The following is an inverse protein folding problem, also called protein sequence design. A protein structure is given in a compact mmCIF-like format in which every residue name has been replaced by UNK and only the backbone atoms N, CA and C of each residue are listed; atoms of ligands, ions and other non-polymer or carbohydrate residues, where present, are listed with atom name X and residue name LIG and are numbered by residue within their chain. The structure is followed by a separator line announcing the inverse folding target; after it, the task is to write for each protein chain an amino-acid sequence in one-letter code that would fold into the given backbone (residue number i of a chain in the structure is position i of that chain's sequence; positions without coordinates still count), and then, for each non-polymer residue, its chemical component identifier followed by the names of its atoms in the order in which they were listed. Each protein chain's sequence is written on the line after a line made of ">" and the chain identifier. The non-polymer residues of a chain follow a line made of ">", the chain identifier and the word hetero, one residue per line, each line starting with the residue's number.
data_IF_377808758049
#
_entry.id   IF_377808758049
#
_cell.length_a   1.000
_cell.length_b   1.000
_cell.length_c   1.000
_cell.angle_alpha   90.00
_cell.angle_beta   90.00
_cell.angle_gamma   90.00
#
_symmetry.space_group_name_H-M   'P 1'
#
loop_
_entity.id
_entity.type
_entity.pdbx_description
1 polymer ?
#
# COMPACT_ATOMS: atom_id res chain seq x y z
N UNK A 1 -8.36 10.52 -9.72
CA UNK A 1 -7.57 10.04 -9.11
C UNK A 1 -7.62 10.05 -7.30
N UNK A 2 -7.05 8.86 -6.75
CA UNK A 2 -7.29 9.23 -4.84
C UNK A 2 -6.28 10.29 -4.87
N UNK A 3 -6.18 10.95 -4.11
CA UNK A 3 -5.41 11.91 -3.57
C UNK A 3 -5.28 11.45 -2.41
N UNK A 4 -3.47 10.84 -2.33
CA UNK A 4 -2.65 10.61 -0.88
C UNK A 4 -1.83 11.42 -0.14
N UNK A 5 -1.93 11.75 0.94
CA UNK A 5 -0.89 12.27 1.48
C UNK A 5 -0.02 11.22 2.10
N UNK A 6 1.27 12.39 1.87
CA UNK A 6 2.19 11.80 2.31
C UNK A 6 2.51 10.57 3.41
N UNK A 7 1.59 11.29 4.01
CA UNK A 7 2.04 10.24 5.59
C UNK A 7 0.99 8.70 5.50
N UNK A 8 0.07 8.89 4.46
CA UNK A 8 -0.85 7.49 4.40
C UNK A 8 0.27 6.93 3.01
N UNK A 9 1.08 7.48 2.23
CA UNK A 9 1.99 6.96 1.49
C UNK A 9 3.12 6.24 2.39
N UNK A 10 3.72 6.64 3.14
CA UNK A 10 4.49 5.70 4.03
C UNK A 10 3.74 5.20 4.92
N UNK A 11 2.82 5.16 5.53
CA UNK A 11 1.95 4.03 6.08
C UNK A 11 2.26 3.09 5.29
N UNK A 12 1.69 3.34 3.72
CA UNK A 12 1.63 2.01 2.65
C UNK A 12 2.50 1.09 2.67
N UNK A 13 3.72 2.19 2.40
CA UNK A 13 5.00 1.66 2.19
C UNK A 13 5.68 0.86 3.45
N UNK A 14 5.13 1.08 5.08
CA UNK A 14 5.87 0.54 6.19
C UNK A 14 4.74 -0.59 6.16
N UNK A 15 3.63 -0.42 5.79
CA UNK A 15 2.93 -1.86 5.74
C UNK A 15 3.00 -3.01 5.38
N UNK A 16 3.73 -2.72 3.93
CA UNK A 16 3.77 -3.46 2.65
C UNK A 16 5.70 -4.26 3.46
N UNK A 17 6.19 -3.53 3.76
CA UNK A 17 7.57 -3.87 4.44
C UNK A 17 7.53 -4.43 5.38
N UNK A 18 7.01 -4.62 6.31
CA UNK A 18 6.56 -5.35 7.58
C UNK A 18 5.68 -6.16 7.04
N UNK A 19 4.97 -6.82 6.10
CA UNK A 19 4.49 -7.90 5.66
C UNK A 19 5.41 -8.46 4.58
N UNK A 20 6.57 -7.98 4.14
CA UNK A 20 7.14 -8.58 2.70
C UNK A 20 7.68 -10.40 2.90
N UNK A 21 7.58 -10.80 4.06
CA UNK A 21 7.54 -12.29 4.14
C UNK A 21 6.47 -12.87 3.66
N UNK A 22 5.29 -11.97 3.17
CA UNK A 22 4.18 -12.41 2.78
C UNK A 22 4.11 -12.01 1.34
N UNK A 23 5.09 -11.57 0.64
CA UNK A 23 5.19 -11.46 -0.46
C UNK A 23 5.22 -12.39 -1.24
N UNK A 24 4.08 -12.76 -2.71
CA UNK A 24 4.02 -13.82 -3.39
C UNK A 24 5.47 -13.69 -4.26
N UNK A 25 5.80 -15.06 -4.80
CA UNK A 25 6.78 -15.22 -5.78
C UNK A 25 7.23 -14.42 -6.88
N UNK A 26 6.17 -13.01 -7.44
CA UNK A 26 6.46 -12.43 -8.70
C UNK A 26 6.48 -10.73 -7.63
N UNK A 27 6.88 -10.88 -6.98
CA UNK A 27 7.24 -9.13 -6.31
C UNK A 27 6.00 -8.35 -6.15
N UNK A 28 5.28 -9.12 -5.81
CA UNK A 28 3.93 -8.57 -5.45
C UNK A 28 3.27 -8.95 -4.12
N UNK A 29 2.04 -8.42 -3.96
CA UNK A 29 1.08 -8.59 -2.19
C UNK A 29 0.34 -9.10 -3.34
N UNK A 30 -0.51 -9.86 -1.80
CA UNK A 30 -1.80 -10.83 -2.24
C UNK A 30 -2.85 -9.90 -2.01
N UNK A 31 -3.81 -10.13 -2.48
CA UNK A 31 -5.45 -8.89 -2.34
C UNK A 31 -5.32 -8.22 -1.32
N UNK A 32 -4.85 -9.60 -0.48
CA UNK A 32 -5.52 -9.61 1.32
C UNK A 32 -4.61 -8.69 1.98
N UNK A 33 -3.48 -8.59 1.79
CA UNK A 33 -2.33 -7.91 2.18
C UNK A 33 -3.03 -6.50 2.36
N UNK A 34 -3.31 -6.17 0.67
CA UNK A 34 -3.51 -4.61 0.13
C UNK A 34 -4.72 -4.43 1.13
N UNK A 35 -5.65 -4.89 1.29
CA UNK A 35 -7.36 -5.02 2.13
C UNK A 35 -6.80 -4.49 3.26
N UNK A 36 -5.78 -5.40 4.06
CA UNK A 36 -5.31 -4.97 5.59
C UNK A 36 -4.42 -3.37 5.55
N UNK A 37 -3.91 -3.66 3.97
CA UNK A 37 -3.21 -2.24 4.66
C UNK A 37 -3.82 -0.93 4.82
N UNK A 38 -5.00 -1.13 3.65
CA UNK A 38 -6.01 -0.06 3.36
C UNK A 38 -6.61 -0.13 4.97
N UNK A 39 -6.87 -1.03 5.51
CA UNK A 39 -7.66 -0.45 7.00
C UNK A 39 -6.09 -0.10 7.87
N UNK A 40 -5.10 -0.40 7.95
CA UNK A 40 -4.24 -0.15 8.62
C UNK A 40 -4.17 1.36 9.04
N UNK A 41 -3.61 2.25 7.58
CA UNK A 41 -3.63 3.87 7.04
C UNK A 41 -5.30 4.49 7.29
N UNK A 42 -6.27 3.88 7.17
CA UNK A 42 -7.41 4.06 7.85
C UNK A 42 -7.97 4.41 9.30
N UNK A 43 -7.41 3.47 9.92
CA UNK A 43 -6.95 3.84 11.46
C UNK A 43 -6.20 5.30 12.11
N UNK A 44 -4.92 5.19 11.26
CA UNK A 44 -4.37 5.96 11.66
C UNK A 44 -4.42 7.32 11.14
N UNK A 45 -5.48 7.85 10.22
CA UNK A 45 -6.28 8.50 9.30
C UNK A 45 -7.75 8.84 9.44
N UNK A 46 -8.00 9.75 10.23
CA UNK A 46 -9.62 9.99 10.95
C UNK A 46 -9.82 10.86 9.52
N UNK A 47 -9.38 11.39 9.10
CA UNK A 47 -10.19 12.72 7.74
C UNK A 47 -9.40 11.83 7.07
N UNK A 48 -10.43 11.30 5.88
CA UNK A 48 -10.72 11.32 4.35
C UNK A 48 -11.26 10.03 4.55
N UNK A 49 -11.27 9.87 2.74
CA UNK A 49 -12.11 8.70 1.76
C UNK A 49 -10.91 7.24 2.21
N UNK A 50 -11.60 6.15 2.96
CA UNK A 50 -10.66 5.19 2.76
C UNK A 50 -10.49 4.65 1.67
N UNK A 51 -8.80 4.51 1.95
CA UNK A 51 -8.14 3.78 0.77
C UNK A 51 -8.32 2.15 0.94
N UNK A 52 -9.25 1.91 0.03
CA UNK A 52 -9.36 0.07 -0.31
C UNK A 52 -8.17 -0.19 -0.64
N UNK A 53 -8.26 -1.91 -0.83
CA UNK A 53 -6.93 -2.23 -1.00
C UNK A 53 -6.86 -2.21 -2.45
N UNK A 54 -7.48 -2.20 -3.21
CA UNK A 54 -7.36 -1.74 -4.88
C UNK A 54 -6.26 -0.30 -5.22
N UNK A 55 -7.05 0.72 -4.43
CA UNK A 55 -6.38 2.10 -3.96
C UNK A 55 -5.14 1.16 -3.60
N UNK A 56 -4.82 0.79 -2.91
CA UNK A 56 -3.33 0.49 -2.29
C UNK A 56 -2.53 -0.06 -3.37
N UNK A 57 -3.10 -1.25 -4.05
CA UNK A 57 -2.61 -1.67 -5.37
C UNK A 57 -1.67 -1.29 -5.88
N UNK A 58 -2.75 -0.11 -6.69
CA UNK A 58 -2.57 0.77 -7.53
C UNK A 58 -1.42 1.71 -7.24
N UNK A 59 -1.47 2.01 -6.02
CA UNK A 59 -0.45 3.25 -5.44
C UNK A 59 0.99 2.31 -5.34
N UNK A 60 0.91 1.08 -4.73
CA UNK A 60 2.25 0.26 -4.72
C UNK A 60 2.76 0.40 -6.01
N UNK A 61 2.29 -0.43 -6.71
CA UNK A 61 2.32 -0.09 -8.97
C UNK A 61 3.38 0.88 -8.94
N UNK A 62 2.25 1.56 -8.92
CA UNK A 62 2.62 3.30 -9.37
C UNK A 62 4.44 3.70 -8.27
N UNK A 63 4.57 3.27 -7.38
CA UNK A 63 5.58 3.69 -6.64
C UNK A 63 6.74 3.27 -6.75
N UNK A 64 6.59 1.53 -7.58
CA UNK A 64 7.70 0.54 -7.94
C UNK A 64 8.07 0.98 -9.46
N UNK A 65 7.24 1.38 -9.99
CA UNK A 65 7.48 2.19 -11.67
C UNK A 65 8.19 3.14 -11.57
N UNK A 66 7.81 4.18 -10.45
CA UNK A 66 8.99 5.13 -10.12
C UNK A 66 10.48 5.55 -9.93
N UNK A 67 10.30 3.72 -8.76
CA UNK A 67 11.69 3.97 -7.91
C UNK A 67 12.32 2.74 -8.51
N UNK A 68 12.27 1.99 -9.75
CA UNK A 68 12.63 0.62 -10.13
C UNK A 68 13.12 -0.64 -9.22
N UNK A 69 12.64 -0.45 -7.65
CA UNK A 69 12.73 -1.22 -7.08
C UNK A 69 12.13 -2.57 -7.89
N UNK A 70 13.07 -3.57 -8.24
CA UNK A 70 12.78 -5.00 -8.34
C UNK A 70 12.72 -5.65 -6.70
N UNK A 71 11.80 -6.18 -6.25
CA UNK A 71 11.68 -6.83 -4.75
C UNK A 71 12.28 -8.34 -5.48
#
# INVERSE_FOLDING_TARGET
>A
MAQWKPGEVTALIDYLYNHCSQCANSGNFRMATYNMAGIAISKDHQDGHKKTGTLCKNKWAAICTIISIHI
#
